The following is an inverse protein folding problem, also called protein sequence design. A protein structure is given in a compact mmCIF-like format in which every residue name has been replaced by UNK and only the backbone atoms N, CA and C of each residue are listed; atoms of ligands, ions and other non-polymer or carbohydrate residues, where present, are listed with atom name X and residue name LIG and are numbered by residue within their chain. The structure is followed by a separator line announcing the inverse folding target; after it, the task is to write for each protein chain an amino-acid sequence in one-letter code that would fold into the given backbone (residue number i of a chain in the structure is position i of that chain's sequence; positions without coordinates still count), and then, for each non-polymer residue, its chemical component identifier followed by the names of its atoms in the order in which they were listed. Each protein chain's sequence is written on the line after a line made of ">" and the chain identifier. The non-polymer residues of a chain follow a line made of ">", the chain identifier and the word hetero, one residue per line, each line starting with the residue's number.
data_IF_947717356845
#
_entry.id   IF_947717356845
#
_cell.length_a   1.000
_cell.length_b   1.000
_cell.length_c   1.000
_cell.angle_alpha   90.00
_cell.angle_beta   90.00
_cell.angle_gamma   90.00
#
_symmetry.space_group_name_H-M   'P 1'
#
loop_
_entity.id
_entity.type
_entity.pdbx_description
1 polymer ?
#
# COMPACT_ATOMS: atom_id res chain seq x y z
N UNK A 1 -2.55 -18.92 -8.83
CA UNK A 1 -2.39 -18.38 -8.20
C UNK A 1 -1.87 -18.12 -8.47
N UNK A 2 -1.74 -17.65 -8.72
CA UNK A 2 -0.78 -17.49 -8.64
C UNK A 2 -0.56 -16.82 -8.93
N UNK A 3 -0.43 -17.03 -8.46
CA UNK A 3 0.27 -16.14 -8.24
C UNK A 3 1.03 -15.80 -8.29
N UNK A 4 0.97 -15.66 -7.86
CA UNK A 4 1.97 -15.02 -7.91
C UNK A 4 3.15 -15.22 -8.21
N UNK A 5 3.32 -15.15 -8.50
CA UNK A 5 4.00 -15.25 -8.58
C UNK A 5 4.91 -14.04 -9.10
N UNK A 6 4.33 -12.60 -8.83
CA UNK A 6 4.88 -12.09 -8.99
C UNK A 6 6.32 -11.55 -8.15
N UNK A 7 7.02 -11.23 -8.33
CA UNK A 7 8.43 -10.59 -8.02
C UNK A 7 7.80 -9.90 -6.19
N UNK A 8 8.39 -10.36 -5.68
CA UNK A 8 8.42 -10.05 -3.93
C UNK A 8 9.49 -8.46 -4.43
N UNK A 9 9.31 -7.59 -3.48
CA UNK A 9 10.33 -6.63 -3.04
C UNK A 9 11.73 -7.26 -2.20
N UNK A 10 12.87 -6.97 -2.62
CA UNK A 10 13.52 -7.15 -2.07
C UNK A 10 14.21 -6.62 -0.87
N UNK A 11 13.22 -6.20 0.73
CA UNK A 11 13.54 -5.63 1.28
C UNK A 11 14.17 -5.88 2.26
N UNK A 12 15.12 -5.51 3.39
CA UNK A 12 15.58 -5.77 4.44
C UNK A 12 14.63 -6.34 4.93
N UNK A 13 15.08 -6.54 6.40
CA UNK A 13 14.19 -7.31 6.86
C UNK A 13 13.62 -6.76 7.80
N UNK A 14 13.94 -5.54 8.52
CA UNK A 14 13.42 -4.90 9.31
C UNK A 14 12.15 -4.00 8.76
N UNK A 15 12.67 -3.79 7.56
CA UNK A 15 11.36 -2.89 6.50
C UNK A 15 10.57 -3.71 6.13
N UNK A 16 10.62 -5.28 5.72
CA UNK A 16 9.81 -6.21 5.72
C UNK A 16 8.75 -6.14 6.73
N UNK A 17 9.53 -6.28 8.20
CA UNK A 17 8.91 -5.87 9.48
C UNK A 17 7.46 -4.84 9.56
N UNK A 18 8.35 -3.72 9.09
CA UNK A 18 8.22 -2.65 9.11
C UNK A 18 6.15 -2.52 8.33
N UNK A 19 6.29 -2.80 7.25
CA UNK A 19 5.40 -2.62 6.15
C UNK A 19 4.61 -3.73 6.55
N UNK A 20 4.85 -5.09 7.08
CA UNK A 20 3.79 -5.96 7.33
C UNK A 20 2.86 -5.66 8.86
N UNK A 21 3.34 -4.95 9.67
CA UNK A 21 2.96 -4.29 10.89
C UNK A 21 2.26 -3.10 10.68
N UNK A 22 2.36 -1.97 9.25
CA UNK A 22 1.54 -0.94 9.46
C UNK A 22 0.72 -1.51 8.64
N UNK A 23 0.56 -1.92 7.55
CA UNK A 23 -0.27 -2.97 6.98
C UNK A 23 -1.55 -4.10 8.02
N UNK A 24 -0.70 -4.60 9.02
CA UNK A 24 -1.51 -5.28 9.82
C UNK A 24 -2.91 -4.59 10.91
N UNK A 25 -1.98 -3.18 11.19
CA UNK A 25 -2.30 -2.27 12.08
C UNK A 25 -3.50 -1.28 11.53
N UNK A 26 -3.76 -1.10 10.27
CA UNK A 26 -4.77 -0.48 9.35
C UNK A 26 -5.42 -1.27 9.03
N UNK A 27 -5.30 -2.29 8.71
CA UNK A 27 -6.06 -3.65 7.95
C UNK A 27 -6.97 -3.70 9.71
N UNK A 28 -6.46 -3.80 10.89
CA UNK A 28 -7.42 -3.93 11.90
C UNK A 28 -8.25 -2.74 12.15
N UNK A 29 -7.70 -1.79 12.15
CA UNK A 29 -8.58 -0.66 12.58
C UNK A 29 -9.32 -0.28 11.80
N UNK A 30 -8.76 -0.34 10.44
CA UNK A 30 -9.64 0.55 9.29
C UNK A 30 -10.16 -0.57 7.88
N UNK A 31 -10.01 -2.07 7.87
CA UNK A 31 -10.21 -3.14 6.97
C UNK A 31 -11.08 -2.67 6.09
N UNK A 32 -12.31 -1.95 6.30
CA UNK A 32 -13.60 -2.05 5.18
C UNK A 32 -13.14 -0.80 4.78
N UNK A 33 -12.04 -0.03 5.02
CA UNK A 33 -12.27 0.96 4.42
C UNK A 33 -10.93 0.76 3.37
N UNK A 34 -9.83 -0.08 3.22
CA UNK A 34 -8.59 -0.38 2.30
C UNK A 34 -9.35 -1.26 1.67
N UNK A 35 -9.05 -0.99 0.34
CA UNK A 35 -9.33 -1.66 -1.13
C UNK A 35 -8.32 -2.74 -1.58
N UNK A 36 -7.18 -1.21 -1.78
CA UNK A 36 -5.69 -1.94 -1.73
C UNK A 36 -4.59 -1.33 -1.52
N UNK A 37 -3.55 -2.45 -1.68
CA UNK A 37 -2.11 -1.32 -0.65
C UNK A 37 -1.39 -2.38 -1.96
N UNK A 38 0.20 -1.26 -2.06
CA UNK A 38 1.09 -1.61 -2.96
C UNK A 38 2.20 -0.60 -2.45
N UNK A 39 3.20 -1.49 -2.71
CA UNK A 39 4.58 -0.50 -2.46
C UNK A 39 5.00 0.03 -3.92
N UNK A 40 5.02 1.17 -4.15
CA UNK A 40 5.42 2.25 -5.15
C UNK A 40 6.62 2.89 -4.75
N UNK A 41 7.14 3.20 -6.27
CA UNK A 41 8.33 4.01 -6.22
C UNK A 41 9.88 3.34 -6.00
N UNK A 42 11.20 3.38 -5.56
CA UNK A 42 11.97 3.10 -5.96
C UNK A 42 11.94 1.63 -5.07
N UNK A 43 11.80 1.49 -4.49
CA UNK A 43 11.39 0.22 -3.26
C UNK A 43 10.45 -1.08 -4.42
N UNK A 44 9.82 -0.30 -5.43
CA UNK A 44 9.13 -1.53 -5.50
C UNK A 44 9.76 -1.68 -6.83
N UNK A 45 10.48 -1.12 -7.35
CA UNK A 45 11.66 -0.60 -8.51
C UNK A 45 12.64 -1.48 -8.42
N UNK A 46 13.23 -1.37 -7.19
CA UNK A 46 14.70 -2.07 -6.75
C UNK A 46 15.63 -1.37 -7.52
N UNK A 47 15.58 0.02 -7.42
CA UNK A 47 16.73 1.20 -6.99
C UNK A 47 16.68 2.06 -6.43
N UNK A 48 16.43 1.36 -5.04
CA UNK A 48 16.22 2.05 -4.22
C UNK A 48 17.68 2.20 -3.32
N UNK A 49 18.04 2.57 -2.03
CA UNK A 49 19.25 2.47 -1.56
C UNK A 49 18.83 2.37 0.00
N UNK A 50 19.75 2.18 1.09
CA UNK A 50 19.34 2.38 2.56
C UNK A 50 18.65 3.50 3.05
N UNK A 51 18.96 4.27 2.74
CA UNK A 51 17.72 5.95 2.76
C UNK A 51 17.10 6.14 2.30
N UNK A 52 16.09 5.13 1.19
CA UNK A 52 15.53 5.90 0.58
C UNK A 52 13.84 5.62 1.44
N UNK A 53 12.65 6.32 1.41
CA UNK A 53 11.25 6.04 1.99
C UNK A 53 10.84 5.07 1.19
N UNK A 54 10.18 4.34 1.82
CA UNK A 54 9.39 3.28 1.30
C UNK A 54 8.01 3.44 1.38
N UNK A 55 7.80 3.49 -0.32
CA UNK A 55 6.23 4.61 -0.60
C UNK A 55 5.39 3.41 -0.76
N UNK A 56 4.34 3.63 0.24
CA UNK A 56 3.15 2.71 0.14
C UNK A 56 1.89 3.42 -0.55
N UNK A 57 1.26 3.18 -1.15
CA UNK A 57 0.17 3.59 -1.52
C UNK A 57 -1.09 2.69 -1.22
N UNK A 58 -2.28 3.22 -0.74
CA UNK A 58 -3.16 2.58 -0.43
C UNK A 58 -4.27 3.42 -0.94
N UNK A 59 -5.27 2.64 -1.80
CA UNK A 59 -6.77 3.25 -2.48
C UNK A 59 -7.69 2.61 -1.33
N UNK A 60 -8.60 3.78 -0.98
CA UNK A 60 -9.60 3.58 0.54
C UNK A 60 -10.56 3.71 -0.56
N UNK A 61 -11.82 3.24 0.71
CA UNK A 61 -13.25 4.12 0.36
C UNK A 61 -13.68 5.14 -0.28
N UNK A 62 -12.73 5.89 1.25
CA UNK A 62 -13.02 7.54 1.17
C UNK A 62 -11.40 8.38 2.01
N UNK A 63 -11.28 9.31 1.63
CA UNK A 63 -10.17 10.04 2.24
C UNK A 63 -10.94 10.89 2.85
N UNK A 64 -11.41 11.12 4.09
CA UNK A 64 -11.39 12.30 4.59
C UNK A 64 -10.78 12.47 5.55
N UNK A 65 -9.97 13.88 6.23
CA UNK A 65 -8.72 14.17 7.07
C UNK A 65 -8.97 13.23 8.44
N UNK A 66 -9.89 13.05 9.05
CA UNK A 66 -9.55 12.22 10.17
C UNK A 66 -9.15 11.03 9.93
N UNK A 67 -9.15 10.08 9.04
CA UNK A 67 -9.07 8.72 8.71
C UNK A 67 -7.57 8.76 8.07
N UNK A 68 -7.15 10.11 7.31
CA UNK A 68 -6.09 10.37 6.92
C UNK A 68 -4.82 10.45 7.83
N UNK A 69 -5.28 11.91 8.92
CA UNK A 69 -4.43 12.01 9.92
C UNK A 69 -4.46 10.83 10.99
N UNK A 70 -5.50 9.60 11.09
CA UNK A 70 -5.24 8.50 11.62
C UNK A 70 -4.22 6.91 11.33
N UNK A 71 -4.28 7.26 10.08
CA UNK A 71 -3.13 6.57 9.39
C UNK A 71 -1.85 7.07 9.37
N UNK A 72 -1.74 8.33 9.31
CA UNK A 72 -0.73 9.06 9.13
C UNK A 72 0.06 9.20 10.99
N UNK A 73 -0.97 8.80 11.44
CA UNK A 73 -0.22 8.58 13.35
C UNK A 73 0.14 7.14 13.09
N UNK A 74 -0.42 6.00 12.69
CA UNK A 74 0.17 4.74 12.32
C UNK A 74 1.29 4.71 12.00
N UNK A 75 1.60 5.20 10.84
CA UNK A 75 2.90 5.14 10.53
C UNK A 75 4.07 5.54 11.13
N UNK A 76 3.84 6.70 11.82
CA UNK A 76 4.54 6.95 12.25
C UNK A 76 5.32 6.48 13.42
N UNK A 77 4.36 5.87 13.69
CA UNK A 77 4.79 5.11 15.30
C UNK A 77 5.96 3.89 14.96
N UNK A 78 5.06 3.27 13.66
CA UNK A 78 6.06 2.08 13.27
C UNK A 78 7.32 2.39 12.55
N UNK A 79 6.83 4.25 11.75
CA UNK A 79 8.31 4.29 11.62
C UNK A 79 9.58 4.37 12.65
N UNK A 80 8.90 5.02 13.56
CA UNK A 80 9.92 5.25 14.74
C UNK A 80 10.53 4.03 15.22
N UNK A 81 9.43 2.95 15.60
CA UNK A 81 9.91 1.95 16.16
C UNK A 81 11.03 1.02 15.54
N UNK A 82 10.79 0.92 14.09
CA UNK A 82 11.82 0.01 13.18
C UNK A 82 13.11 0.94 12.76
N UNK A 83 12.85 2.66 13.02
CA UNK A 83 14.00 3.18 12.03
C UNK A 83 13.78 2.96 10.72
N UNK A 84 12.59 3.32 9.81
CA UNK A 84 12.46 3.61 8.42
C UNK A 84 11.76 4.42 8.21
N UNK A 85 12.05 5.07 7.38
CA UNK A 85 11.01 6.01 6.28
C UNK A 85 9.84 5.81 5.49
N UNK A 86 8.56 5.82 5.88
CA UNK A 86 7.26 5.48 5.72
C UNK A 86 6.53 6.78 4.83
N UNK A 87 6.20 6.55 3.77
CA UNK A 87 6.25 7.82 3.06
C UNK A 87 4.41 6.86 2.48
N UNK A 88 3.26 7.32 3.05
CA UNK A 88 2.26 6.72 2.64
C UNK A 88 1.05 7.60 1.99
N UNK A 89 0.50 7.64 0.54
CA UNK A 89 0.13 7.62 -0.25
C UNK A 89 -1.57 7.43 -0.14
N UNK A 90 -2.47 8.18 0.03
CA UNK A 90 -3.72 7.65 -0.25
C UNK A 90 -4.80 8.07 -1.24
N UNK A 91 -5.38 7.29 -1.82
CA UNK A 91 -6.08 7.41 -3.04
C UNK A 91 -7.22 7.11 -2.56
N UNK A 92 -8.16 8.12 -3.20
CA UNK A 92 -9.59 7.05 -3.05
C UNK A 92 -9.85 6.48 -4.34
N UNK A 93 -10.60 5.29 -3.80
CA UNK A 93 -11.24 4.44 -5.06
C UNK A 93 -11.82 5.20 -6.12
N UNK A 94 -12.65 6.28 -6.60
CA UNK A 94 -13.08 7.13 -7.34
C UNK A 94 -12.37 8.25 -7.95
N UNK A 95 -10.77 8.57 -7.16
CA UNK A 95 -10.22 9.31 -7.54
C UNK A 95 -9.22 7.96 -8.67
N UNK A 96 -9.02 7.35 -7.97
CA UNK A 96 -8.24 6.17 -9.08
C UNK A 96 -8.97 5.49 -9.87
N UNK A 97 -10.19 5.77 -9.87
CA UNK A 97 -10.75 4.91 -11.07
C UNK A 97 -11.25 6.32 -12.42
N UNK A 98 -10.83 7.60 -11.91
CA UNK A 98 -10.77 8.43 -12.24
C UNK A 98 -9.32 9.13 -13.52
N UNK A 99 -8.21 8.44 -12.76
CA UNK A 99 -7.28 8.67 -13.03
C UNK A 99 -7.19 7.42 -14.21
N UNK A 100 -7.41 6.40 -13.76
CA UNK A 100 -7.38 5.45 -14.85
C UNK A 100 -8.26 5.76 -16.00
N UNK A 101 -9.51 6.25 -15.90
CA UNK A 101 -10.17 6.28 -16.92
C UNK A 101 -9.58 7.27 -18.00
N UNK A 102 -8.46 8.24 -17.29
CA UNK A 102 -8.07 9.38 -18.51
C UNK A 102 -6.57 9.32 -18.59
N UNK A 103 -6.24 7.82 -18.45
CA UNK A 103 -4.46 7.33 -18.60
C UNK A 103 -4.14 8.46 -18.05
N UNK A 104 -3.75 8.71 -16.83
CA UNK A 104 -3.33 9.33 -16.12
C UNK A 104 -1.75 8.83 -16.12
N UNK A 105 -0.27 9.87 -15.91
CA UNK A 105 0.78 9.35 -16.50
C UNK A 105 1.12 8.66 -14.96
N UNK A 106 0.79 9.70 -13.58
CA UNK A 106 1.25 8.89 -12.43
C UNK A 106 0.33 7.74 -12.62
N UNK A 107 -0.85 7.24 -12.82
CA UNK A 107 -1.77 5.68 -12.87
C UNK A 107 -1.03 4.86 -13.94
N UNK A 108 -0.17 5.15 -14.96
CA UNK A 108 0.24 4.11 -15.60
C UNK A 108 1.90 4.07 -15.46
N UNK A 109 2.30 4.94 -14.44
CA UNK A 109 3.55 4.63 -13.47
C UNK A 109 3.30 3.74 -12.66
N UNK A 110 2.65 4.01 -12.01
CA UNK A 110 2.00 3.15 -10.73
C UNK A 110 1.43 1.66 -11.17
N UNK A 111 0.71 1.95 -11.64
CA UNK A 111 0.12 0.08 -12.09
C UNK A 111 1.65 -0.21 -12.89
N UNK A 112 2.45 0.31 -13.75
CA UNK A 112 3.58 -0.36 -14.30
C UNK A 112 4.60 -0.77 -13.04
N UNK A 113 5.02 -0.23 -12.05
CA UNK A 113 6.07 -0.38 -11.04
C UNK A 113 5.57 -0.79 -9.73
N UNK A 114 4.11 -0.71 -9.81
CA UNK A 114 4.01 -1.19 -8.25
C UNK A 114 3.87 -2.80 -8.12
N UNK A 115 4.34 -2.69 -6.57
CA UNK A 115 4.49 -4.57 -6.29
C UNK A 115 2.98 -4.35 -4.75
N UNK A 116 2.11 -5.11 -5.16
CA UNK A 116 0.41 -5.41 -4.54
C UNK A 116 0.91 -6.05 -3.36
N UNK A 117 0.59 -5.31 -1.99
CA UNK A 117 0.78 -5.98 -0.70
C UNK A 117 -0.90 -6.63 -0.84
N UNK A 118 -0.99 -7.87 -0.10
CA UNK A 118 -1.63 -8.70 -0.04
C UNK A 118 -2.27 -8.25 1.16
N UNK A 119 -3.62 -7.93 1.19
CA UNK A 119 -3.89 -7.21 2.24
C UNK A 119 -5.20 -8.90 2.65
N UNK A 120 -4.66 -9.78 3.80
CA UNK A 120 -5.73 -10.93 4.79
C UNK A 120 -6.71 -10.27 4.74
N UNK A 121 -7.47 -10.80 4.75
CA UNK A 121 -9.29 -10.50 5.25
C UNK A 121 -9.54 -11.90 5.96
N UNK A 122 -8.96 -12.79 7.15
CA UNK A 122 -9.60 -13.99 7.59
C UNK A 122 -10.99 -13.82 7.04
N UNK A 123 -12.29 -13.37 7.21
CA UNK A 123 -13.27 -13.48 6.90
C UNK A 123 -13.88 -12.89 6.14
N UNK A 124 -13.39 -12.57 5.24
CA UNK A 124 -13.24 -12.58 3.83
C UNK A 124 -12.38 -12.68 2.79
N UNK A 125 -12.82 -14.31 2.30
CA UNK A 125 -12.25 -14.99 1.31
C UNK A 125 -12.45 -13.78 0.06
N UNK A 126 -12.18 -13.33 -0.58
CA UNK A 126 -12.27 -12.62 -1.46
C UNK A 126 -12.91 -13.35 -2.57
N UNK A 127 -12.99 -13.38 -2.96
CA UNK A 127 -13.06 -13.02 -4.21
C UNK A 127 -13.00 -12.40 -4.71
N UNK A 128 -12.64 -12.46 -5.44
CA UNK A 128 -12.18 -11.30 -6.18
C UNK A 128 -13.52 -11.20 -7.13
N UNK A 129 -13.28 -11.00 -6.89
CA UNK A 129 -13.77 -10.58 -7.79
C UNK A 129 -14.60 -10.37 -7.82
N UNK A 130 -14.40 -10.41 -8.18
CA UNK A 130 -15.08 -10.03 -7.99
C UNK A 130 -15.19 -9.44 -8.80
N UNK A 131 -15.18 -9.76 -9.07
CA UNK A 131 -14.92 -9.49 -8.90
C UNK A 131 -15.22 -8.86 -9.66
N UNK A 132 -15.57 -8.90 -9.62
CA UNK A 132 -15.36 -8.61 -10.25
C UNK A 132 -14.76 -7.88 -10.58
#
# INVERSE_FOLDING_TARGET
>A
MVTQTRPTVALPEKEKKAVREFIAAVRKAYGNKIQQAAIIGSKARGDSNRYSDIDILLIVTDDNWKFRKAVSGISSDIALRYDVLLDIRMISASRWQYMADIKSGLYQNISRDSVPIRIINKRSPIRPSSTR
#
